data_IF_384491656514
#
_entry.id   IF_384491656514
#
_cell.length_a   1.000
_cell.length_b   1.000
_cell.length_c   1.000
_cell.angle_alpha   90.00
_cell.angle_beta   90.00
_cell.angle_gamma   90.00
#
_symmetry.space_group_name_H-M   'P 1'
#
loop_
_entity.id
_entity.type
_entity.pdbx_description
1 polymer ?
#
# COMPACT_ATOMS: atom_id res chain seq x y z
N UNK A 1 9.05 0.17 23.93
CA UNK A 1 8.90 0.71 22.72
C UNK A 1 7.23 0.50 22.47
N UNK A 2 6.62 2.04 22.24
CA UNK A 2 5.64 2.22 21.45
C UNK A 2 5.68 3.03 20.28
N UNK A 3 5.15 2.75 19.57
CA UNK A 3 4.69 3.87 18.41
C UNK A 3 3.09 3.49 17.64
N UNK A 4 3.04 4.66 17.08
CA UNK A 4 1.60 4.63 16.35
C UNK A 4 1.21 5.68 15.12
N UNK A 5 0.39 5.62 14.51
CA UNK A 5 0.25 6.50 13.46
C UNK A 5 -1.01 6.15 12.62
N UNK A 6 -1.61 7.20 11.23
CA UNK A 6 -2.45 7.24 10.80
C UNK A 6 -2.24 6.82 9.16
N UNK A 7 -2.15 5.54 8.31
CA UNK A 7 -1.82 5.22 7.28
C UNK A 7 -2.49 4.97 6.09
N UNK A 8 -2.69 5.38 4.90
CA UNK A 8 -3.87 4.90 4.06
C UNK A 8 -3.04 3.90 3.88
N UNK A 9 -4.01 2.53 3.50
CA UNK A 9 -4.06 1.22 3.26
C UNK A 9 -4.51 1.10 1.58
N UNK A 10 -5.13 2.00 1.03
CA UNK A 10 -6.08 1.69 -0.40
C UNK A 10 -6.59 2.69 -0.48
N UNK A 11 -6.18 3.30 -1.85
CA UNK A 11 -7.04 4.61 -2.69
C UNK A 11 -7.64 3.80 -4.11
N UNK A 12 -9.07 4.21 -4.39
CA UNK A 12 -9.37 4.17 -5.27
C UNK A 12 -9.66 5.27 -5.78
N UNK A 13 -9.54 5.59 -7.03
CA UNK A 13 -10.30 6.96 -8.00
C UNK A 13 -9.84 6.95 -9.16
N UNK A 14 -10.95 6.69 -9.80
CA UNK A 14 -10.88 6.52 -11.13
C UNK A 14 -12.44 6.69 -11.82
N UNK A 15 -12.35 7.24 -13.55
CA UNK A 15 -13.49 7.31 -14.04
C UNK A 15 -13.29 6.92 -15.15
N UNK A 16 -13.73 5.50 -16.11
CA UNK A 16 -13.72 4.92 -17.23
C UNK A 16 -14.77 5.41 -18.25
N UNK A 17 -14.66 5.44 -19.30
CA UNK A 17 -15.75 5.29 -20.22
C UNK A 17 -15.70 5.01 -21.55
N UNK A 18 -16.39 3.86 -22.09
CA UNK A 18 -17.18 3.80 -23.57
C UNK A 18 -17.89 4.26 -23.87
N UNK A 19 -17.09 4.94 -25.59
CA UNK A 19 -18.95 5.33 -26.21
C UNK A 19 -18.88 4.30 -27.50
N UNK A 20 -20.29 4.24 -27.74
CA UNK A 20 -20.61 3.75 -28.82
C UNK A 20 -21.06 4.54 -29.77
N UNK A 21 -21.36 4.43 -31.29
CA UNK A 21 -21.06 5.03 -32.16
C UNK A 21 -23.25 4.70 -32.25
N UNK A 22 -23.62 5.99 -33.03
CA UNK A 22 -24.99 5.79 -32.81
C UNK A 22 -25.47 4.86 -33.64
N UNK A 23 -26.36 4.04 -32.92
CA UNK A 23 -27.21 3.38 -33.47
C UNK A 23 -28.86 3.82 -34.07
N UNK A 24 -29.19 2.76 -34.83
CA UNK A 24 -30.18 3.29 -35.55
C UNK A 24 -31.73 3.42 -34.86
N UNK A 25 -30.99 2.36 -34.03
CA UNK A 25 -32.73 2.53 -33.15
C UNK A 25 -32.81 2.92 -31.70
N UNK A 26 -31.42 2.24 -30.88
CA UNK A 26 -30.79 3.79 -29.54
C UNK A 26 -30.30 4.55 -29.29
N UNK A 27 -29.68 5.29 -30.75
CA UNK A 27 -28.90 6.65 -30.92
C UNK A 27 -27.63 6.28 -30.33
N UNK A 28 -26.95 7.39 -30.00
CA UNK A 28 -25.81 7.46 -29.20
C UNK A 28 -25.79 6.78 -27.83
N UNK A 29 -24.95 5.88 -27.32
CA UNK A 29 -24.88 5.76 -26.14
C UNK A 29 -23.67 5.50 -25.37
N UNK A 30 -23.10 5.65 -24.10
CA UNK A 30 -22.05 5.68 -23.30
C UNK A 30 -22.24 5.15 -22.15
N UNK A 31 -21.22 4.42 -21.61
CA UNK A 31 -20.99 3.36 -20.56
C UNK A 31 -20.12 4.38 -19.89
N UNK A 32 -20.20 4.84 -18.26
CA UNK A 32 -19.05 5.34 -17.58
C UNK A 32 -18.85 4.34 -16.15
N UNK A 33 -17.82 4.05 -15.98
CA UNK A 33 -17.43 3.36 -14.92
C UNK A 33 -16.55 4.27 -13.85
N UNK A 34 -17.32 4.47 -12.26
CA UNK A 34 -16.29 5.26 -11.94
C UNK A 34 -16.35 5.04 -10.23
N UNK A 35 -14.85 4.91 -9.65
CA UNK A 35 -14.64 4.35 -8.54
C UNK A 35 -13.94 5.35 -7.77
N UNK A 36 -14.23 5.57 -6.26
CA UNK A 36 -13.64 6.50 -5.08
C UNK A 36 -13.55 6.06 -3.70
N UNK A 37 -13.14 7.03 -3.43
CA UNK A 37 -12.88 5.98 -1.76
C UNK A 37 -11.46 5.70 -0.68
N UNK A 38 -11.52 4.86 -0.31
CA UNK A 38 -10.60 4.36 0.05
C UNK A 38 -10.43 3.71 1.66
N UNK A 39 -9.08 2.78 2.13
CA UNK A 39 -8.84 2.49 3.40
C UNK A 39 -8.08 3.45 4.55
N UNK A 40 -8.13 3.44 5.35
CA UNK A 40 -7.17 4.39 6.30
C UNK A 40 -7.40 3.08 7.28
N UNK A 41 -5.90 3.42 8.15
CA UNK A 41 -5.28 2.46 9.53
C UNK A 41 -4.81 2.95 10.55
N UNK A 42 -5.74 3.11 11.43
CA UNK A 42 -4.47 3.76 12.95
C UNK A 42 -3.86 2.53 13.26
N UNK A 43 -3.33 2.94 13.81
CA UNK A 43 -2.01 1.85 14.25
C UNK A 43 -1.16 2.27 15.47
N UNK A 44 -1.49 1.22 17.05
CA UNK A 44 -0.79 1.58 17.74
C UNK A 44 -0.31 -0.06 17.96
N UNK A 45 1.44 0.29 18.04
CA UNK A 45 2.17 -0.82 17.94
C UNK A 45 2.77 -0.91 19.50
N UNK A 46 2.99 -2.27 19.95
CA UNK A 46 3.75 -1.87 21.66
C UNK A 46 4.78 -2.87 21.24
N UNK A 47 6.20 -2.79 21.85
CA UNK A 47 6.97 -4.00 21.90
C UNK A 47 8.08 -4.06 23.35
N UNK A 48 8.41 -5.04 23.49
CA UNK A 48 8.67 -5.84 24.52
C UNK A 48 10.36 -6.26 24.64
N UNK A 49 11.20 -6.06 25.06
CA UNK A 49 12.14 -6.68 24.93
C UNK A 49 12.78 -6.94 26.77
N UNK A 50 12.80 -8.49 27.04
CA UNK A 50 12.68 -9.32 28.08
C UNK A 50 14.31 -9.51 28.25
N UNK A 51 14.30 -8.96 29.67
CA UNK A 51 15.70 -8.72 30.77
C UNK A 51 16.21 -9.86 31.00
N UNK A 52 16.06 -11.14 30.93
CA UNK A 52 16.57 -11.96 30.74
C UNK A 52 16.86 -12.63 29.49
N UNK A 53 16.35 -12.37 28.40
CA UNK A 53 16.88 -12.22 27.01
C UNK A 53 17.33 -11.09 25.89
N UNK A 54 17.97 -10.30 26.28
CA UNK A 54 17.83 -9.29 26.12
C UNK A 54 18.26 -8.91 24.18
N UNK A 55 18.51 -10.13 23.81
CA UNK A 55 19.00 -9.71 22.57
C UNK A 55 17.52 -10.18 21.28
N UNK A 56 16.50 -10.62 22.14
CA UNK A 56 14.77 -10.73 21.66
C UNK A 56 13.92 -9.65 21.90
N UNK A 57 13.29 -8.97 20.80
CA UNK A 57 12.21 -8.36 21.44
C UNK A 57 11.44 -8.54 20.29
N UNK A 58 9.87 -8.69 20.81
CA UNK A 58 8.62 -8.87 20.69
C UNK A 58 7.65 -7.51 20.37
N UNK A 59 6.75 -7.78 19.82
CA UNK A 59 6.45 -6.39 18.81
C UNK A 59 4.55 -7.11 19.07
N UNK A 60 3.80 -5.80 19.49
CA UNK A 60 2.54 -6.85 18.69
C UNK A 60 2.12 -4.93 18.13
N UNK A 61 0.98 -5.19 17.09
CA UNK A 61 0.42 -4.52 16.55
C UNK A 61 -0.62 -4.71 16.24
N UNK A 62 -1.43 -3.08 16.78
CA UNK A 62 -3.29 -3.18 16.94
C UNK A 62 -3.58 -2.51 15.63
N UNK A 63 -3.76 -2.62 15.01
CA UNK A 63 -4.39 -1.85 13.87
C UNK A 63 -5.82 -1.92 13.62
N UNK A 64 -6.36 -0.70 13.54
CA UNK A 64 -8.23 -0.45 12.81
C UNK A 64 -8.10 0.71 11.90
N UNK A 65 -9.00 -0.38 11.08
CA UNK A 65 -8.98 -0.06 9.49
C UNK A 65 -10.30 0.49 9.44
N UNK A 66 -10.37 1.62 8.40
CA UNK A 66 -11.72 2.34 8.34
C UNK A 66 -11.20 2.99 7.05
N UNK A 67 -13.17 2.93 6.27
CA UNK A 67 -13.17 3.15 4.80
C UNK A 67 -13.82 3.44 4.42
N UNK A 68 -14.67 3.89 2.93
CA UNK A 68 -15.51 3.87 2.30
C UNK A 68 -15.19 3.64 0.54
N UNK A 69 -15.71 2.96 -0.07
CA UNK A 69 -15.61 2.24 -1.15
C UNK A 69 -16.88 2.71 -1.67
N UNK A 70 -17.08 3.65 -2.80
CA UNK A 70 -18.38 4.06 -3.80
C UNK A 70 -17.39 3.27 -5.56
N UNK A 71 -18.61 2.99 -5.97
CA UNK A 71 -18.44 2.19 -7.12
C UNK A 71 -19.75 2.41 -8.00
N UNK A 72 -19.50 3.10 -9.17
CA UNK A 72 -20.99 3.39 -10.36
C UNK A 72 -20.63 2.93 -11.55
N UNK A 73 -21.99 2.13 -12.22
CA UNK A 73 -21.96 1.79 -13.66
C UNK A 73 -23.23 2.88 -13.85
N UNK A 74 -22.95 3.59 -14.99
CA UNK A 74 -23.85 4.47 -15.81
C UNK A 74 -23.56 4.06 -17.31
N UNK A 75 -25.16 3.66 -18.02
CA UNK A 75 -24.93 3.38 -19.20
C UNK A 75 -26.41 5.36 -19.45
N UNK A 76 -25.45 5.36 -20.12
CA UNK A 76 -25.87 7.48 -20.62
C UNK A 76 -26.25 7.07 -21.87
N UNK A 77 -27.57 7.81 -22.38
CA UNK A 77 -28.31 8.29 -23.20
C UNK A 77 -28.47 9.43 -23.50
N UNK A 78 -27.28 10.64 -23.54
CA UNK A 78 -27.41 11.98 -23.86
C UNK A 78 -27.79 12.39 -24.75
N UNK A 79 -28.14 11.89 -26.22
CA UNK A 79 -28.62 12.39 -27.54
C UNK A 79 -30.18 12.10 -27.55
N UNK A 80 -30.88 11.06 -26.50
CA UNK A 80 -32.11 10.20 -26.51
C UNK A 80 -33.11 11.04 -25.93
N UNK A 81 -34.51 11.44 -26.47
CA UNK A 81 -35.30 12.18 -25.38
C UNK A 81 -36.32 10.45 -25.09
N UNK A 82 -36.12 9.17 -25.00
CA UNK A 82 -37.14 8.29 -25.42
C UNK A 82 -36.67 7.34 -24.78
N UNK A 83 -35.11 6.86 -24.52
CA UNK A 83 -34.38 6.32 -23.24
C UNK A 83 -34.21 7.07 -22.42
N UNK A 84 -34.35 6.79 -21.18
CA UNK A 84 -33.78 7.08 -19.62
C UNK A 84 -32.20 6.33 -19.52
N UNK A 85 -31.65 7.11 -19.28
CA UNK A 85 -29.95 6.75 -18.93
C UNK A 85 -30.54 6.28 -17.52
N UNK A 86 -29.31 5.12 -16.96
CA UNK A 86 -29.22 4.20 -15.94
C UNK A 86 -28.43 4.43 -15.03
N UNK A 87 -28.48 3.74 -14.00
CA UNK A 87 -26.57 4.27 -12.84
C UNK A 87 -27.41 3.11 -11.74
N UNK A 88 -26.34 2.42 -11.91
CA UNK A 88 -25.71 1.23 -10.77
C UNK A 88 -24.58 1.97 -9.80
N UNK A 89 -24.89 1.84 -8.52
CA UNK A 89 -23.91 2.50 -7.15
C UNK A 89 -23.78 1.12 -6.14
N UNK A 90 -22.54 1.17 -5.91
CA UNK A 90 -22.43 0.48 -4.71
C UNK A 90 -21.39 1.04 -3.59
N UNK A 91 -21.76 1.42 -2.15
CA UNK A 91 -21.32 1.80 -1.19
C UNK A 91 -21.28 1.35 -0.56
N UNK A 92 -19.56 0.93 0.09
CA UNK A 92 -19.04 -0.34 1.03
C UNK A 92 -18.84 0.51 1.83
N UNK A 93 -18.58 0.63 3.30
CA UNK A 93 -18.49 0.70 4.62
C UNK A 93 -17.69 -0.17 5.41
N UNK A 94 -16.76 0.15 5.60
CA UNK A 94 -15.61 -1.04 6.53
C UNK A 94 -15.13 -0.28 7.61
N UNK A 95 -15.41 -1.25 8.52
CA UNK A 95 -14.53 -0.47 9.73
C UNK A 95 -13.80 -2.11 10.45
N UNK A 96 -12.85 -2.59 10.64
CA UNK A 96 -11.84 -3.80 11.38
C UNK A 96 -10.51 -3.53 12.07
N UNK A 97 -11.08 -4.66 13.03
CA UNK A 97 -9.26 -4.46 13.72
C UNK A 97 -8.32 -5.58 12.97
N UNK A 98 -7.20 -5.13 12.92
CA UNK A 98 -6.21 -6.18 12.44
C UNK A 98 -4.87 -6.33 13.50
N UNK A 99 -4.17 -7.22 13.46
CA UNK A 99 -3.37 -7.44 14.26
C UNK A 99 -2.02 -7.87 13.50
N UNK A 100 -0.94 -7.27 13.95
CA UNK A 100 0.65 -7.62 13.52
C UNK A 100 1.56 -8.34 14.36
N UNK A 101 2.20 -9.67 14.66
CA UNK A 101 3.04 -10.25 15.03
C UNK A 101 4.23 -9.98 14.81
N UNK A 102 5.29 -9.60 15.48
CA UNK A 102 6.54 -9.51 15.50
C UNK A 102 7.56 -9.92 15.92
N UNK A 103 8.28 -10.54 15.50
CA UNK A 103 9.84 -10.56 16.69
C UNK A 103 11.04 -9.94 16.08
N UNK A 104 12.61 -10.04 16.85
CA UNK A 104 13.70 -10.01 16.46
C UNK A 104 14.28 -10.03 17.59
N UNK A 105 15.42 -10.88 16.46
CA UNK A 105 16.35 -11.20 17.04
C UNK A 105 18.02 -10.24 16.97
N UNK A 106 18.54 -9.51 17.90
CA UNK A 106 19.78 -8.95 17.29
C UNK A 106 20.69 -9.37 17.93
N UNK A 107 21.71 -9.82 16.93
CA UNK A 107 23.61 -10.14 17.92
C UNK A 107 24.77 -8.95 17.90
N UNK A 108 24.77 -8.24 19.08
CA UNK A 108 26.10 -7.61 18.62
C UNK A 108 27.66 -8.00 18.91
N UNK A 109 28.32 -7.88 18.33
CA UNK A 109 29.87 -8.43 18.26
C UNK A 109 30.73 -7.77 18.70
N UNK A 110 31.76 -8.51 19.65
CA UNK A 110 32.45 -7.45 19.90
C UNK A 110 33.52 -6.67 19.27
N UNK A 111 33.55 -6.81 17.86
CA UNK A 111 34.32 -5.76 17.00
C UNK A 111 32.90 -4.80 16.57
N UNK A 112 32.12 -4.60 17.34
CA UNK A 112 30.95 -3.41 17.14
C UNK A 112 29.27 -3.87 16.12
N UNK A 113 29.76 -4.84 15.34
CA UNK A 113 29.25 -5.23 14.04
C UNK A 113 28.04 -5.92 15.06
N UNK A 114 26.88 -5.75 14.33
CA UNK A 114 25.00 -6.20 14.50
C UNK A 114 24.64 -6.95 13.46
N UNK A 115 24.20 -8.56 13.44
CA UNK A 115 23.68 -9.12 12.98
C UNK A 115 22.21 -9.10 13.36
N UNK A 116 21.27 -8.72 12.53
CA UNK A 116 19.50 -9.08 12.96
C UNK A 116 18.72 -9.30 12.18
N UNK A 117 17.94 -10.11 12.53
CA UNK A 117 16.86 -11.58 12.23
C UNK A 117 15.36 -10.58 12.54
N UNK A 118 14.80 -10.38 11.70
CA UNK A 118 13.16 -10.01 11.81
C UNK A 118 12.17 -10.77 11.28
N UNK A 119 11.23 -11.10 11.96
CA UNK A 119 10.26 -11.72 11.77
C UNK A 119 8.68 -11.25 11.73
N UNK A 120 7.87 -10.98 11.12
CA UNK A 120 6.66 -10.86 11.35
C UNK A 120 5.44 -11.73 10.80
N UNK A 121 4.32 -11.44 11.17
CA UNK A 121 2.88 -12.24 10.89
C UNK A 121 1.70 -11.30 10.89
N UNK A 122 0.83 -10.95 9.78
CA UNK A 122 -0.20 -10.66 9.47
C UNK A 122 -1.51 -11.66 10.52
N UNK A 123 -1.95 -11.44 10.80
CA UNK A 123 -3.24 -12.10 10.87
C UNK A 123 -4.20 -12.03 9.83
N UNK A 124 -5.01 -13.04 9.23
CA UNK A 124 -6.09 -13.32 8.57
C UNK A 124 -7.30 -12.45 9.11
N UNK A 125 -7.86 -11.33 8.48
CA UNK A 125 -8.91 -10.37 8.47
C UNK A 125 -9.93 -10.59 8.60
N UNK A 126 -11.12 -11.28 9.12
CA UNK A 126 -12.51 -10.65 8.44
C UNK A 126 -12.99 -9.22 8.72
N UNK A 127 -13.21 -8.94 7.33
CA UNK A 127 -14.15 -7.52 7.69
C UNK A 127 -15.68 -7.16 7.28
N UNK A 128 -16.53 -7.00 8.28
CA UNK A 128 -18.11 -6.94 8.61
C UNK A 128 -17.89 -5.48 7.10
N UNK A 129 -18.37 -5.55 6.50
CA UNK A 129 -19.04 -4.59 5.06
C UNK A 129 -20.86 -4.07 5.68
N UNK A 130 -21.28 -2.70 5.42
CA UNK A 130 -22.52 -2.37 5.37
C UNK A 130 -22.39 -2.17 4.20
N UNK A 131 -23.19 -2.84 3.36
CA UNK A 131 -23.16 -2.41 1.38
C UNK A 131 -24.76 -1.92 1.15
N UNK A 132 -24.47 -0.59 0.25
CA UNK A 132 -25.42 -0.37 -0.15
C UNK A 132 -25.82 -0.22 -1.48
N UNK A 133 -26.39 -0.80 -2.25
CA UNK A 133 -27.03 -0.56 -3.61
C UNK A 133 -27.93 -0.01 -4.02
N UNK A 134 -27.73 0.57 -5.02
CA UNK A 134 -29.13 1.97 -5.46
C UNK A 134 -28.77 1.48 -6.87
N UNK A 135 -29.73 1.08 -7.74
CA UNK A 135 -30.67 0.90 -9.45
C UNK A 135 -31.57 1.98 -9.13
N UNK A 136 -31.33 3.29 -10.17
CA UNK A 136 -31.62 4.09 -10.75
C UNK A 136 -31.95 5.01 -11.98
N UNK A 137 -33.25 5.30 -12.48
CA UNK A 137 -32.84 5.68 -14.06
C UNK A 137 -33.27 7.23 -13.89
N UNK A 138 -32.68 7.64 -14.57
CA UNK A 138 -32.52 9.48 -14.93
C UNK A 138 -32.77 10.44 -16.22
N UNK A 139 -32.95 11.05 -16.09
CA UNK A 139 -32.89 12.17 -17.96
C UNK A 139 -32.10 13.43 -17.12
N UNK A 140 -31.27 14.00 -18.19
CA UNK A 140 -30.62 15.74 -18.08
C UNK A 140 -31.72 16.40 -18.47
N UNK A 141 -31.77 17.34 -17.69
CA UNK A 141 -32.61 18.68 -18.11
C UNK A 141 -31.35 19.57 -17.76
N UNK A 142 -30.99 20.16 -19.12
CA UNK A 142 -30.08 21.69 -18.79
C UNK A 142 -28.83 20.83 -17.88
N UNK A 143 -27.94 19.89 -18.18
CA UNK A 143 -26.89 18.90 -17.16
C UNK A 143 -27.35 19.02 -15.57
N UNK A 144 -28.65 19.14 -15.49
CA UNK A 144 -28.96 18.61 -14.22
C UNK A 144 -29.52 17.04 -14.19
N UNK A 145 -28.90 16.14 -13.70
CA UNK A 145 -29.72 15.23 -13.20
C UNK A 145 -31.13 14.69 -12.53
N UNK A 146 -32.41 14.52 -13.44
CA UNK A 146 -32.98 13.93 -12.29
C UNK A 146 -33.83 12.85 -12.78
N UNK A 147 -33.31 12.48 -11.84
CA UNK A 147 -34.73 11.45 -10.62
C UNK A 147 -35.82 10.49 -11.57
N UNK A 148 -35.75 9.87 -12.43
CA UNK A 148 -37.06 9.51 -12.71
C UNK A 148 -37.77 8.22 -12.22
N UNK A 149 -37.19 7.29 -11.69
CA UNK A 149 -37.61 6.17 -11.18
C UNK A 149 -36.50 5.53 -10.41
N UNK A 150 -36.47 4.86 -9.18
CA UNK A 150 -35.86 4.21 -8.07
C UNK A 150 -35.89 2.68 -8.48
N UNK A 151 -35.58 2.07 -9.05
CA UNK A 151 -36.02 0.69 -9.75
C UNK A 151 -35.25 -0.30 -8.57
N UNK A 152 -34.52 -0.32 -7.85
CA UNK A 152 -33.97 -1.05 -6.98
C UNK A 152 -33.29 -0.17 -5.70
N UNK A 153 -33.25 -0.95 -4.11
CA UNK A 153 -32.37 0.16 -2.97
C UNK A 153 -32.52 -1.07 -2.40
N UNK A 154 -31.31 -1.72 -1.75
CA UNK A 154 -31.07 -2.44 -0.82
C UNK A 154 -29.78 -2.15 -0.04
N UNK A 155 -29.93 -2.62 1.35
CA UNK A 155 -28.85 -2.61 2.21
C UNK A 155 -28.17 -4.01 2.81
N UNK A 156 -27.50 -4.57 2.27
CA UNK A 156 -26.76 -5.64 2.64
C UNK A 156 -25.81 -5.80 3.77
N UNK A 157 -25.84 -6.84 4.59
CA UNK A 157 -23.99 -6.82 5.02
C UNK A 157 -23.86 -7.72 4.46
N UNK A 158 -22.51 -7.77 4.27
CA UNK A 158 -21.45 -8.64 3.96
C UNK A 158 -19.85 -8.79 4.38
N UNK A 159 -18.76 -9.30 3.74
CA UNK A 159 -17.75 -9.49 4.43
C UNK A 159 -16.53 -9.24 3.18
N UNK A 160 -15.38 -8.65 3.82
CA UNK A 160 -14.16 -9.09 3.50
C UNK A 160 -13.07 -9.74 3.96
N UNK A 161 -12.68 -10.50 3.49
CA UNK A 161 -11.57 -11.71 4.02
C UNK A 161 -10.26 -11.11 3.54
N UNK A 162 -9.06 -10.57 4.15
CA UNK A 162 -8.15 -10.39 4.04
C UNK A 162 -7.43 -11.38 4.81
N UNK A 163 -6.32 -11.75 3.41
CA UNK A 163 -5.36 -12.95 3.83
C UNK A 163 -4.61 -12.60 4.67
N UNK A 164 -3.83 -13.40 5.44
CA UNK A 164 -2.63 -13.82 6.32
C UNK A 164 -1.70 -13.59 4.96
N UNK A 165 -0.57 -12.95 5.89
CA UNK A 165 0.92 -12.36 5.50
C UNK A 165 2.01 -12.66 6.12
N UNK A 166 3.35 -13.24 6.02
CA UNK A 166 4.18 -12.91 6.55
C UNK A 166 5.54 -12.20 6.01
N UNK A 167 6.59 -11.76 6.77
CA UNK A 167 7.60 -11.25 6.63
C UNK A 167 9.12 -11.92 7.17
N UNK A 168 10.24 -11.99 6.72
CA UNK A 168 11.58 -12.43 7.37
C UNK A 168 12.44 -11.10 6.24
N UNK A 169 13.20 -10.93 7.16
CA UNK A 169 14.54 -10.27 7.35
C UNK A 169 15.86 -10.46 8.16
N UNK A 170 16.68 -9.99 7.42
CA UNK A 170 18.09 -10.62 7.83
C UNK A 170 18.64 -8.97 7.44
N UNK A 171 19.71 -8.40 8.26
CA UNK A 171 20.26 -7.08 8.12
C UNK A 171 21.76 -7.34 9.24
N UNK A 172 23.06 -6.95 8.36
CA UNK A 172 24.04 -6.63 8.90
C UNK A 172 24.34 -5.36 8.82
N UNK A 173 25.03 -5.07 10.10
CA UNK A 173 25.62 -3.58 10.17
C UNK A 173 26.90 -3.41 10.83
N UNK A 174 28.08 -2.77 9.83
CA UNK A 174 28.79 -1.98 10.82
C UNK A 174 28.81 -0.98 10.86
N UNK A 175 28.79 -0.65 12.21
CA UNK A 175 28.35 0.78 12.38
C UNK A 175 29.01 2.11 12.36
N UNK A 176 28.49 3.29 11.53
CA UNK A 176 29.11 4.42 10.88
C UNK A 176 29.40 3.57 9.78
N UNK A 177 29.53 2.66 9.04
CA UNK A 177 30.32 2.22 7.94
C UNK A 177 29.22 1.67 6.85
N UNK A 178 28.67 0.28 7.08
CA UNK A 178 27.76 0.10 6.11
C UNK A 178 26.55 -0.77 6.95
N UNK A 179 25.81 -1.05 5.97
CA UNK A 179 24.15 -1.55 6.28
C UNK A 179 23.81 -2.89 5.05
N UNK A 180 23.90 -3.75 5.39
CA UNK A 180 23.30 -4.64 4.13
C UNK A 180 21.73 -5.25 4.40
N UNK A 181 20.88 -5.59 4.17
CA UNK A 181 19.75 -5.80 4.47
C UNK A 181 19.20 -6.61 3.55
N UNK A 182 18.07 -7.99 3.50
CA UNK A 182 17.61 -8.54 2.68
C UNK A 182 16.32 -8.69 3.57
N UNK A 183 15.15 -8.61 2.73
CA UNK A 183 13.71 -8.94 3.05
C UNK A 183 12.84 -10.42 2.16
N UNK A 184 12.33 -10.84 2.47
CA UNK A 184 11.48 -11.90 1.79
C UNK A 184 9.87 -11.25 2.54
N UNK A 185 9.04 -11.21 2.08
CA UNK A 185 7.40 -11.07 1.80
C UNK A 185 6.57 -12.31 1.35
N UNK A 186 5.70 -12.78 1.99
CA UNK A 186 4.70 -13.65 0.97
C UNK A 186 3.29 -13.52 1.79
N UNK A 187 2.24 -12.87 0.60
CA UNK A 187 0.79 -12.77 1.20
C UNK A 187 0.14 -13.68 0.28
N UNK A 188 -0.74 -14.38 0.83
CA UNK A 188 -2.05 -15.51 1.05
C UNK A 188 -3.10 -14.91 0.16
N UNK A 189 -2.63 -13.70 -1.17
CA UNK A 189 -4.24 -13.32 -1.58
C UNK A 189 -4.93 -14.33 -2.51
N UNK A 190 -4.44 -15.51 -2.67
CA UNK A 190 -5.43 -16.29 -3.27
C UNK A 190 -6.12 -16.61 -2.27
N UNK A 191 -6.68 -16.58 -1.32
CA UNK A 191 -7.09 -16.34 -0.29
C UNK A 191 -8.28 -15.44 0.01
N UNK A 192 -8.13 -14.59 -0.59
CA UNK A 192 -8.87 -12.93 -0.14
C UNK A 192 -10.17 -13.69 -0.84
N UNK A 193 -11.06 -12.84 0.23
CA UNK A 193 -12.46 -12.91 -0.92
C UNK A 193 -13.33 -11.78 -0.41
N UNK A 194 -14.66 -11.17 -1.53
CA UNK A 194 -15.34 -10.38 -1.37
C UNK A 194 -17.23 -11.05 -1.73
N UNK A 195 -17.66 -10.62 -0.42
CA UNK A 195 -19.22 -11.11 -0.36
C UNK A 195 -19.31 -12.88 -0.43
N UNK A 196 -18.17 -13.49 0.26
CA UNK A 196 -18.06 -14.69 0.37
C UNK A 196 -17.41 -15.41 -1.04
N UNK A 197 -17.32 -14.28 -2.11
CA UNK A 197 -16.77 -14.85 -3.19
C UNK A 197 -15.30 -14.88 -3.66
N UNK A 198 -14.19 -15.58 -3.62
CA UNK A 198 -12.94 -16.11 -4.14
C UNK A 198 -12.19 -15.66 -5.33
N UNK A 199 -11.68 -14.98 -5.98
CA UNK A 199 -10.98 -14.57 -6.62
C UNK A 199 -9.85 -15.15 -7.73
N UNK A 200 -9.61 -16.81 -7.41
CA UNK A 200 -8.33 -17.48 -7.50
C UNK A 200 -7.73 -17.66 -8.84
N UNK A 201 -8.78 -16.99 -10.07
CA UNK A 201 -8.20 -16.96 -11.52
C UNK A 201 -7.31 -15.45 -11.57
N UNK A 202 -7.75 -14.18 -10.48
CA UNK A 202 -7.08 -13.36 -10.60
C UNK A 202 -6.81 -12.91 -9.94
N UNK A 203 -6.80 -13.30 -8.52
CA UNK A 203 -5.86 -12.82 -7.44
C UNK A 203 -5.16 -13.99 -6.94
N UNK A 204 -3.98 -14.11 -6.93
CA UNK A 204 -2.04 -15.39 -6.41
C UNK A 204 -1.75 -14.99 -5.36
N UNK A 205 -1.22 -15.73 -4.47
CA UNK A 205 -0.25 -15.56 -3.60
C UNK A 205 0.81 -14.29 -3.77
N UNK A 206 1.15 -13.49 -3.19
CA UNK A 206 2.81 -11.98 -3.36
C UNK A 206 3.67 -12.36 -2.32
N UNK A 207 4.52 -13.04 -3.72
CA UNK A 207 6.52 -12.55 -3.39
C UNK A 207 6.91 -11.33 -3.13
N UNK A 208 7.52 -11.24 -2.53
CA UNK A 208 8.02 -9.84 -2.02
C UNK A 208 9.94 -10.23 -1.91
N UNK A 209 10.75 -10.09 -2.37
CA UNK A 209 12.20 -9.84 -2.11
C UNK A 209 12.72 -8.30 -2.24
N UNK A 210 13.18 -7.80 -1.24
CA UNK A 210 13.84 -6.71 -1.09
C UNK A 210 15.73 -7.14 -0.71
N UNK A 211 16.33 -6.23 -1.20
CA UNK A 211 18.02 -6.32 -1.11
C UNK A 211 18.18 -4.53 -1.02
N UNK A 212 19.13 -4.10 0.27
CA UNK A 212 19.53 -2.78 -0.07
C UNK A 212 21.21 -2.79 0.51
N UNK A 213 21.98 -2.35 0.32
CA UNK A 213 22.90 -1.61 0.94
C UNK A 213 23.00 0.26 1.37
N UNK A 214 23.51 0.35 2.32
CA UNK A 214 24.31 1.78 2.67
C UNK A 214 25.84 1.49 3.21
N UNK A 215 26.16 2.72 2.88
CA UNK A 215 27.57 2.05 2.62
C UNK A 215 28.43 4.15 3.16
N UNK A 216 28.76 3.90 4.42
CA UNK A 216 29.35 5.33 4.92
C UNK A 216 31.06 5.76 4.66
N UNK A 217 31.54 6.36 3.67
CA UNK A 217 33.11 6.63 3.52
C UNK A 217 34.33 6.55 5.27
N UNK A 218 33.63 7.79 5.79
CA UNK A 218 34.17 8.21 6.63
C UNK A 218 33.09 9.32 7.64
N UNK A 219 32.76 8.76 8.75
CA UNK A 219 32.05 10.11 9.34
C UNK A 219 32.76 11.00 9.79
N UNK A 220 34.47 11.01 10.01
CA UNK A 220 34.57 12.08 10.33
C UNK A 220 35.67 12.79 9.42
N UNK A 221 35.33 12.56 7.94
CA UNK A 221 36.35 12.56 6.58
C UNK A 221 35.54 13.91 6.49
N UNK A 222 35.59 14.47 4.83
CA UNK A 222 35.71 15.45 4.36
C UNK A 222 33.70 14.86 4.19
N UNK A 223 32.80 16.46 3.46
CA UNK A 223 31.68 16.13 3.45
C UNK A 223 30.98 15.20 2.46
N UNK A 224 31.72 14.54 1.51
CA UNK A 224 31.52 13.72 0.67
C UNK A 224 31.74 12.20 1.42
N UNK A 225 32.48 12.10 2.07
CA UNK A 225 32.79 11.35 3.37
C UNK A 225 31.84 10.64 3.77
N UNK A 226 31.45 11.90 4.26
CA UNK A 226 30.10 11.75 5.62
C UNK A 226 28.53 11.58 4.59
N UNK A 227 28.76 11.76 3.80
CA UNK A 227 27.98 10.95 2.75
C UNK A 227 27.17 9.74 3.06
N UNK A 228 26.03 9.33 3.07
CA UNK A 228 25.56 7.74 3.13
C UNK A 228 24.98 7.71 1.85
N UNK A 229 25.70 6.47 0.84
CA UNK A 229 25.48 6.26 -0.30
C UNK A 229 24.64 4.97 -0.40
N UNK A 230 23.66 4.64 -0.79
CA UNK A 230 22.23 4.33 -0.56
C UNK A 230 22.21 3.38 -1.93
N UNK A 231 21.69 2.02 -2.26
CA UNK A 231 21.30 1.04 -3.13
C UNK A 231 20.09 -0.20 -2.82
N UNK A 232 19.39 0.31 -3.37
CA UNK A 232 18.64 -1.10 -3.32
C UNK A 232 17.67 -1.58 -4.74
N UNK A 233 17.65 -2.83 -4.38
CA UNK A 233 16.52 -3.43 -5.15
C UNK A 233 14.81 -3.98 -4.77
N UNK A 234 13.85 -3.88 -5.61
CA UNK A 234 13.14 -4.94 -4.97
C UNK A 234 12.50 -5.33 -6.14
N UNK A 235 11.69 -6.21 -5.91
CA UNK A 235 11.28 -7.81 -7.24
C UNK A 235 9.87 -8.12 -5.88
N UNK A 236 8.87 -8.11 -6.89
CA UNK A 236 7.37 -8.45 -6.64
C UNK A 236 6.85 -9.16 -7.09
N UNK A 237 6.18 -10.27 -7.33
CA UNK A 237 5.78 -11.29 -8.46
C UNK A 237 4.35 -10.64 -8.63
N UNK A 238 3.80 -9.34 -8.08
CA UNK A 238 2.10 -9.05 -7.58
C UNK A 238 1.03 -9.79 -7.17
N UNK A 239 -0.15 -9.85 -7.06
CA UNK A 239 -0.98 -10.34 -6.53
C UNK A 239 -2.04 -10.56 -7.70
N UNK A 240 -2.00 -9.61 -8.40
CA UNK A 240 -3.05 -9.53 -9.78
C UNK A 240 -2.30 -10.84 -10.99
N UNK A 241 -3.43 -11.26 -11.70
CA UNK A 241 -3.04 -12.43 -12.64
C UNK A 241 -4.17 -11.85 -13.66
N UNK A 242 -3.88 -11.54 -14.83
CA UNK A 242 -4.35 -10.89 -15.85
C UNK A 242 -4.60 -11.59 -17.01
N UNK A 243 -5.59 -12.02 -18.07
CA UNK A 243 -5.23 -13.26 -18.84
C UNK A 243 -4.17 -13.99 -19.13
N UNK A 244 -4.08 -14.58 -17.75
CA UNK A 244 -3.51 -15.80 -17.26
C UNK A 244 -1.98 -15.22 -17.41
N UNK A 245 -1.44 -14.13 -17.11
CA UNK A 245 -0.45 -13.43 -17.03
C UNK A 245 -0.05 -12.79 -15.64
N UNK A 246 1.32 -12.99 -14.94
CA UNK A 246 1.18 -12.20 -13.73
C UNK A 246 1.82 -10.78 -13.90
N UNK A 247 1.44 -10.12 -12.88
CA UNK A 247 1.87 -8.62 -13.02
C UNK A 247 2.41 -8.71 -12.04
N UNK A 248 4.00 -8.48 -12.24
CA UNK A 248 5.09 -8.50 -11.73
C UNK A 248 5.73 -7.37 -11.77
N UNK A 249 6.44 -6.85 -10.74
CA UNK A 249 7.20 -5.20 -10.22
C UNK A 249 8.81 -5.42 -10.42
N UNK A 250 9.33 -5.10 -10.43
CA UNK A 250 10.79 -4.64 -10.49
C UNK A 250 11.66 -3.18 -10.27
N UNK A 251 11.94 -2.60 -9.44
CA UNK A 251 12.83 -1.62 -9.08
C UNK A 251 14.29 -2.21 -8.67
N UNK A 252 14.47 -0.65 -8.76
CA UNK A 252 16.33 -0.31 -8.24
C UNK A 252 16.34 0.89 -8.03
N UNK A 253 16.74 1.49 -6.90
CA UNK A 253 17.13 2.77 -6.57
C UNK A 253 18.44 3.09 -5.74
N UNK A 254 18.55 4.79 -6.20
CA UNK A 254 19.75 5.45 -5.20
C UNK A 254 19.20 6.16 -4.43
N UNK A 255 20.06 6.08 -3.46
CA UNK A 255 19.81 7.22 -2.44
C UNK A 255 21.37 7.57 -1.90
N UNK A 256 21.09 8.97 -1.38
CA UNK A 256 22.06 9.86 -0.82
C UNK A 256 21.21 10.53 0.51
N UNK A 257 22.25 10.04 1.19
CA UNK A 257 21.78 11.15 3.13
C UNK A 257 22.92 11.71 3.37
N UNK A 258 22.39 13.49 2.87
CA UNK A 258 23.27 14.70 2.91
C UNK A 258 22.91 14.65 4.66
N UNK A 259 24.16 14.93 5.23
CA UNK A 259 24.58 15.13 6.81
C UNK A 259 24.18 16.82 6.66
N UNK A 260 23.31 17.48 7.40
CA UNK A 260 23.49 18.73 8.00
C UNK A 260 24.42 18.71 9.20
N UNK A 261 24.70 20.40 9.42
CA UNK A 261 25.38 20.65 10.31
C UNK A 261 25.16 20.16 11.99
N UNK A 262 23.81 20.05 12.03
CA UNK A 262 23.33 19.34 13.15
C UNK A 262 23.13 18.23 13.23
N UNK A 263 24.32 17.41 14.72
CA UNK A 263 24.76 16.17 14.96
C UNK A 263 22.97 15.48 14.68
N UNK A 264 23.30 13.88 13.85
CA UNK A 264 21.82 13.45 13.36
C UNK A 264 21.02 13.56 12.50
N UNK A 265 20.89 15.23 11.75
CA UNK A 265 20.07 15.77 11.29
C UNK A 265 21.06 15.52 9.56
N UNK A 266 19.79 15.26 8.50
CA UNK A 266 19.86 14.74 7.41
C UNK A 266 19.00 15.04 6.45
N UNK A 267 19.24 15.22 5.28
CA UNK A 267 18.12 15.27 3.76
C UNK A 267 18.19 14.16 3.40
N UNK A 268 17.40 13.18 2.84
CA UNK A 268 17.38 12.23 2.03
C UNK A 268 17.14 11.91 1.13
N UNK A 269 17.99 11.98 -0.26
CA UNK A 269 17.40 12.35 -1.56
C UNK A 269 17.19 10.51 -2.18
N UNK A 270 16.28 10.72 -2.90
CA UNK A 270 16.36 9.05 -3.33
C UNK A 270 15.71 9.24 -4.82
N UNK A 271 16.14 8.65 -5.87
CA UNK A 271 15.53 8.08 -7.51
C UNK A 271 15.73 6.42 -7.78
N UNK A 272 14.33 6.20 -7.97
CA UNK A 272 13.93 4.43 -8.26
C UNK A 272 13.55 4.90 -9.60
N UNK A 273 13.95 3.64 -10.38
CA UNK A 273 13.48 3.29 -11.62
C UNK A 273 12.91 2.16 -11.44
N UNK A 274 11.70 2.11 -12.22
CA UNK A 274 11.49 0.60 -12.24
C UNK A 274 10.29 0.04 -12.98
N UNK A 275 10.00 -0.95 -13.47
CA UNK A 275 8.68 -1.43 -14.14
C UNK A 275 7.76 -2.24 -13.84
N UNK A 276 6.58 -2.16 -13.89
CA UNK A 276 5.27 -2.92 -13.47
C UNK A 276 4.40 -3.45 -14.59
N UNK A 277 4.16 -4.71 -14.26
CA UNK A 277 3.26 -5.55 -15.93
C UNK A 277 4.36 -5.86 -17.30
N UNK A 278 3.64 -6.44 -18.01
CA UNK A 278 4.06 -6.57 -19.21
C UNK A 278 3.33 -6.26 -20.51
N UNK A 279 3.95 -6.34 -21.52
CA UNK A 279 3.11 -5.99 -23.22
C UNK A 279 2.84 -7.63 -23.59
N UNK A 280 2.65 -9.01 -22.78
CA UNK A 280 2.00 -10.46 -22.99
C UNK A 280 0.91 -9.76 -23.13
N UNK A 281 0.03 -10.60 -24.03
CA UNK A 281 -1.42 -10.94 -24.07
C UNK A 281 -2.35 -9.79 -23.98
N UNK A 282 -1.53 -8.35 -24.86
CA UNK A 282 -2.32 -7.31 -24.79
C UNK A 282 -1.87 -6.55 -23.45
N UNK A 283 -1.44 -6.37 -22.63
CA UNK A 283 -1.22 -6.33 -21.33
C UNK A 283 -0.80 -4.79 -21.44
N UNK A 284 -0.76 -4.12 -20.58
CA UNK A 284 0.29 -2.55 -20.14
C UNK A 284 1.11 -3.15 -19.17
N UNK A 285 2.38 -2.68 -19.61
CA UNK A 285 3.77 -2.43 -19.12
C UNK A 285 3.82 -1.11 -18.70
N UNK A 286 4.22 -0.12 -17.51
CA UNK A 286 4.17 1.11 -17.07
C UNK A 286 5.96 1.05 -16.81
N UNK A 287 6.84 1.96 -17.28
CA UNK A 287 8.46 1.74 -16.82
C UNK A 287 7.75 3.47 -16.03
N UNK A 288 8.39 3.52 -14.39
CA UNK A 288 8.35 4.50 -13.92
C UNK A 288 9.55 5.25 -13.26
N UNK A 289 9.75 6.55 -12.99
CA UNK A 289 10.64 7.21 -12.25
C UNK A 289 9.78 7.99 -10.93
N UNK A 290 10.72 7.46 -9.40
CA UNK A 290 10.04 7.98 -8.72
C UNK A 290 11.46 8.87 -8.08
N UNK A 291 10.61 10.17 -7.72
CA UNK A 291 11.82 11.02 -7.03
C UNK A 291 11.31 11.23 -5.72
N UNK A 292 12.30 10.98 -4.73
CA UNK A 292 11.78 11.39 -3.10
C UNK A 292 12.76 11.78 -2.17
N UNK A 293 12.16 13.12 -1.36
CA UNK A 293 12.96 14.03 -0.55
C UNK A 293 12.40 13.76 0.52
N UNK A 294 13.22 13.37 1.64
CA UNK A 294 12.99 13.62 3.56
C UNK A 294 13.84 14.18 4.08
N UNK A 295 13.44 14.84 5.24
CA UNK A 295 14.29 15.15 6.42
C UNK A 295 14.03 14.45 7.62
N UNK A 296 15.39 13.80 7.72
CA UNK A 296 15.30 13.23 9.87
C UNK A 296 16.05 14.15 10.10
N UNK A 297 15.42 14.44 11.75
CA UNK A 297 16.06 15.47 12.18
C UNK A 297 15.80 14.14 13.74
N UNK A 298 17.48 13.83 14.24
CA UNK A 298 17.09 13.40 15.57
C UNK A 298 17.58 14.56 17.12
N UNK A 299 16.64 14.15 17.87
CA UNK A 299 17.05 15.41 19.01
C UNK A 299 16.89 14.54 20.36
N UNK A 300 17.13 15.25 21.01
CA UNK A 300 17.30 14.22 22.06
C UNK A 300 16.19 15.44 23.96
N UNK A 301 15.43 14.48 23.78
CA UNK A 301 14.26 14.85 24.43
C UNK A 301 14.14 14.92 25.76
N UNK A 302 13.66 15.77 27.02
CA UNK A 302 14.01 15.56 28.33
C UNK A 302 15.38 15.55 28.97
N UNK A 303 16.21 16.50 28.40
CA UNK A 303 17.64 16.81 28.91
C UNK A 303 17.42 18.09 30.00
N UNK A 304 17.35 17.95 31.50
CA UNK A 304 17.58 18.98 31.68
C UNK A 304 18.97 19.96 31.01
N UNK A 305 19.03 20.86 30.80
CA UNK A 305 20.15 21.76 30.82
C UNK A 305 20.67 22.11 31.94
N UNK A 306 21.42 22.06 32.34
CA UNK A 306 22.01 22.40 34.06
C UNK A 306 22.73 23.83 33.33
N UNK A 307 22.13 24.79 34.11
CA UNK A 307 22.66 26.58 33.97
C UNK A 307 23.84 26.46 34.81
N UNK A 308 24.80 27.01 34.09
CA UNK A 308 25.75 27.00 34.40
C UNK A 308 25.93 28.39 35.42
#
# INVERSE_FOLDING_TARGET
KMAGGLVPVSVIDYTASESFPTDSIIGSHKFIYGGEGGINKVMLGLSYQPSFFEKLSIGLNAEYMFGNYYRSSTLSFPDSANFLSSRVEYNYSISAFNFNLAMQYSQKFTNGDALTIGANYVLPTHIPTQNQYRHYTFTYNAAVEIVRDSVQYENTEGSIELPQSFGVGLSYERKNKFLVGLDFGYAQWSEFSLQGIRYPKILKDNYTFNAGAEYKPDIYGNYFEKIAYRFGVNYQTGMLSLRNTDISQIGVSLGFGLPIKKQGTQVNIYLEYGKQGTKANNLIREDYLRVGVSFSAKDRWFFKRKYQ
#
